data_IF_151180111289
#
_entry.id   IF_151180111289
#
_cell.length_a   1.000
_cell.length_b   1.000
_cell.length_c   1.000
_cell.angle_alpha   90.00
_cell.angle_beta   90.00
_cell.angle_gamma   90.00
#
_symmetry.space_group_name_H-M   'P 1'
#
loop_
_entity.id
_entity.type
_entity.pdbx_description
1 polymer ?
#
# COMPACT_ATOMS: atom_id res chain seq x y z
N UNK A 1 -4.66 -4.92 -8.51
CA UNK A 1 -4.32 -3.13 -8.06
C UNK A 1 -2.75 -3.56 -7.94
N UNK A 2 -2.09 -2.41 -8.35
CA UNK A 2 -0.35 -2.65 -8.85
C UNK A 2 0.37 -1.46 -8.37
N UNK A 3 0.77 -1.33 -7.57
CA UNK A 3 1.42 0.66 -7.21
C UNK A 3 2.93 0.56 -7.86
N UNK A 4 3.17 1.90 -8.10
CA UNK A 4 4.60 2.04 -8.91
C UNK A 4 5.14 3.17 -7.75
N UNK A 5 6.66 2.90 -7.35
CA UNK A 5 7.58 4.19 -7.10
C UNK A 5 8.47 4.60 -7.90
N UNK A 6 8.95 5.91 -7.83
CA UNK A 6 9.92 6.59 -8.72
C UNK A 6 10.79 6.46 -7.23
N UNK A 7 11.80 5.66 -7.74
CA UNK A 7 13.07 5.95 -6.55
C UNK A 7 13.65 7.24 -6.18
N UNK A 8 13.15 8.07 -6.97
CA UNK A 8 14.43 9.79 -7.25
C UNK A 8 13.56 10.09 -6.43
N UNK A 9 12.26 10.40 -6.78
CA UNK A 9 11.20 11.37 -5.94
C UNK A 9 9.48 10.91 -5.31
N UNK A 10 10.02 9.67 -4.43
CA UNK A 10 9.01 8.95 -4.16
C UNK A 10 7.54 9.18 -4.18
N UNK A 11 7.25 9.43 -5.57
CA UNK A 11 5.94 9.58 -6.29
C UNK A 11 5.20 8.15 -6.44
N UNK A 12 4.41 8.05 -5.65
CA UNK A 12 3.93 6.57 -6.02
C UNK A 12 2.52 6.42 -6.60
N UNK A 13 2.31 5.56 -7.65
CA UNK A 13 0.92 5.58 -8.12
C UNK A 13 0.33 4.49 -8.03
N UNK A 14 -1.38 4.35 -8.60
CA UNK A 14 -1.50 2.75 -9.01
C UNK A 14 -2.13 3.17 -10.57
N UNK A 15 -2.43 1.98 -10.99
CA UNK A 15 -2.99 2.37 -12.53
C UNK A 15 -4.41 1.62 -12.57
N UNK A 16 -5.58 2.94 -13.02
CA UNK A 16 -6.61 2.92 -13.52
C UNK A 16 -6.89 1.76 -14.28
N UNK A 17 -6.24 1.70 -15.63
CA UNK A 17 -6.07 0.65 -16.22
C UNK A 17 -4.48 0.71 -17.21
N UNK A 18 -4.05 -0.82 -17.12
CA UNK A 18 -2.84 -1.35 -17.92
C UNK A 18 -3.09 -1.66 -19.24
N UNK A 19 -2.41 -0.71 -19.62
CA UNK A 19 -2.03 -1.34 -20.89
C UNK A 19 -0.75 -2.03 -21.57
N UNK A 20 0.14 -2.50 -20.47
CA UNK A 20 1.02 -3.30 -20.24
C UNK A 20 2.24 -2.21 -21.07
N UNK A 21 2.89 -1.11 -20.66
CA UNK A 21 3.91 0.38 -20.85
C UNK A 21 4.15 0.39 -19.87
N UNK A 22 5.62 0.77 -19.50
CA UNK A 22 6.15 1.03 -18.33
C UNK A 22 5.91 2.62 -17.98
N UNK A 23 5.84 3.19 -16.85
CA UNK A 23 5.29 4.47 -16.13
C UNK A 23 6.90 5.41 -16.50
N UNK A 24 7.38 6.69 -16.70
CA UNK A 24 7.96 7.10 -16.35
C UNK A 24 7.69 8.03 -15.52
N UNK A 25 9.09 8.19 -14.51
CA UNK A 25 9.02 9.47 -13.71
C UNK A 25 10.29 9.78 -13.86
N UNK A 26 10.59 11.12 -13.44
CA UNK A 26 12.25 11.42 -12.79
C UNK A 26 13.20 10.65 -14.29
N UNK A 27 12.45 10.71 -15.42
CA UNK A 27 13.54 10.51 -16.37
C UNK A 27 13.76 8.98 -16.95
N UNK A 28 13.04 7.84 -15.89
CA UNK A 28 13.70 6.86 -15.89
C UNK A 28 12.20 5.76 -15.59
N UNK A 29 12.24 4.57 -15.43
CA UNK A 29 10.69 3.68 -15.56
C UNK A 29 10.47 3.59 -14.36
N UNK A 30 9.18 3.77 -13.58
CA UNK A 30 9.16 3.76 -12.37
C UNK A 30 8.83 1.75 -11.91
N UNK A 31 9.54 1.64 -10.48
CA UNK A 31 9.98 0.36 -9.90
C UNK A 31 8.02 -0.19 -9.24
N UNK A 32 7.77 -1.67 -9.71
CA UNK A 32 6.43 -1.95 -8.45
C UNK A 32 6.96 -2.53 -7.56
N UNK A 33 5.92 -1.88 -6.64
CA UNK A 33 6.12 -2.23 -5.43
C UNK A 33 5.26 -3.51 -5.08
N UNK A 34 6.04 -4.36 -5.43
CA UNK A 34 5.65 -6.09 -5.04
C UNK A 34 6.13 -6.81 -3.24
N UNK A 35 4.15 -6.66 -2.95
CA UNK A 35 4.18 -6.97 -1.56
C UNK A 35 4.75 -7.98 -0.93
N UNK A 36 5.21 -8.34 0.34
CA UNK A 36 5.74 -9.45 0.97
C UNK A 36 7.49 -9.44 0.64
N UNK A 37 7.92 -8.72 -0.40
CA UNK A 37 9.56 -9.02 -0.39
C UNK A 37 10.43 -8.63 0.11
N UNK A 38 10.06 -7.49 1.33
CA UNK A 38 11.04 -6.77 2.02
C UNK A 38 11.04 -7.71 3.22
N UNK A 39 12.02 -8.35 3.68
CA UNK A 39 12.55 -9.15 5.10
C UNK A 39 12.07 -8.17 6.02
N UNK A 40 10.89 -8.20 6.33
CA UNK A 40 10.49 -7.27 7.85
C UNK A 40 9.30 -8.11 8.26
N UNK A 41 8.97 -7.65 9.37
CA UNK A 41 8.57 -7.77 10.59
C UNK A 41 7.23 -8.62 10.53
N UNK A 42 6.72 -9.97 9.90
CA UNK A 42 5.33 -10.13 9.13
C UNK A 42 4.25 -9.62 10.05
N UNK A 43 4.54 -9.85 11.37
CA UNK A 43 3.56 -9.86 12.34
C UNK A 43 2.98 -7.78 12.58
N UNK A 44 3.97 -7.58 12.00
CA UNK A 44 3.83 -5.93 11.90
C UNK A 44 2.86 -5.71 10.22
N UNK A 45 3.56 -5.91 9.85
CA UNK A 45 3.72 -5.30 8.26
C UNK A 45 2.29 -6.07 7.55
N UNK A 46 1.86 -7.01 7.87
CA UNK A 46 0.82 -8.16 7.13
C UNK A 46 -0.90 -7.55 7.66
N UNK A 47 -1.64 -6.90 7.03
CA UNK A 47 -2.58 -7.17 7.03
C UNK A 47 -4.10 -7.73 7.52
N UNK A 48 -4.72 -7.33 9.41
CA UNK A 48 -5.05 -8.41 9.71
C UNK A 48 -7.02 -8.02 9.40
N UNK A 49 -7.78 -8.84 8.76
CA UNK A 49 -9.26 -8.11 8.18
C UNK A 49 -9.97 -9.31 9.08
N UNK A 50 -11.22 -8.10 9.19
CA UNK A 50 -12.20 -8.56 9.92
C UNK A 50 -13.28 -7.60 9.08
N UNK A 51 -14.48 -8.87 8.96
CA UNK A 51 -15.94 -8.27 8.05
C UNK A 51 -16.77 -8.70 9.06
N UNK A 52 -17.27 -7.38 8.81
CA UNK A 52 -19.11 -7.02 10.20
C UNK A 52 -19.85 -5.61 9.88
N UNK A 53 -20.70 -6.45 9.90
CA UNK A 53 -22.06 -5.71 9.38
C UNK A 53 -21.60 -4.57 8.67
N UNK A 54 -21.60 -5.73 7.04
CA UNK A 54 -21.20 -4.86 5.82
C UNK A 54 -19.91 -4.14 6.25
N UNK A 55 -19.18 -3.79 6.72
CA UNK A 55 -17.85 -3.12 6.95
C UNK A 55 -16.78 -4.08 6.93
N UNK A 56 -15.66 -3.40 6.59
CA UNK A 56 -14.49 -4.14 6.83
C UNK A 56 -13.22 -3.37 7.36
N UNK A 57 -12.99 -3.81 8.73
CA UNK A 57 -12.02 -3.42 9.45
C UNK A 57 -10.34 -3.85 9.17
N UNK A 58 -9.66 -3.19 8.96
CA UNK A 58 -8.09 -3.50 8.67
C UNK A 58 -7.02 -2.98 10.00
N UNK A 59 -6.54 -3.59 10.32
CA UNK A 59 -5.29 -3.32 11.43
C UNK A 59 -4.39 -4.03 10.80
N UNK A 60 -3.09 -2.96 10.90
CA UNK A 60 -1.59 -3.17 10.04
C UNK A 60 -1.25 -3.71 11.57
N UNK A 61 -0.91 -5.36 10.77
CA UNK A 61 -0.15 -6.09 12.36
C UNK A 61 -1.56 -6.53 13.34
N UNK A 62 -0.69 -8.48 13.52
CA UNK A 62 -1.10 -8.75 14.44
C UNK A 62 -0.81 -7.75 15.75
N UNK A 63 0.21 -7.54 15.72
CA UNK A 63 1.39 -6.75 16.32
C UNK A 63 0.98 -5.14 16.05
N UNK A 64 0.69 -4.20 16.21
CA UNK A 64 0.03 -3.24 15.95
C UNK A 64 1.65 -1.91 15.74
N UNK A 65 1.60 -1.91 14.33
CA UNK A 65 2.83 -1.50 13.44
C UNK A 65 3.25 0.14 14.11
N UNK A 66 4.21 0.02 14.22
CA UNK A 66 4.35 2.00 14.75
C UNK A 66 3.85 3.04 13.73
N UNK A 67 3.05 4.07 15.08
CA UNK A 67 2.27 5.07 13.67
C UNK A 67 3.34 6.27 14.12
N UNK A 68 4.66 6.43 14.11
CA UNK A 68 5.63 7.63 14.50
C UNK A 68 5.78 8.43 12.81
N UNK A 69 6.17 9.42 13.01
CA UNK A 69 6.34 10.47 11.87
C UNK A 69 7.53 9.81 11.42
N UNK A 70 8.66 9.09 11.52
CA UNK A 70 9.43 8.66 11.22
C UNK A 70 9.27 7.27 10.11
N UNK A 71 8.28 6.51 10.80
CA UNK A 71 7.79 5.47 10.53
C UNK A 71 5.98 5.01 11.03
N UNK A 72 5.53 4.73 9.61
CA UNK A 72 4.60 4.67 10.26
C UNK A 72 3.97 4.25 8.44
N UNK A 73 2.33 3.09 8.99
CA UNK A 73 1.49 3.08 7.64
C UNK A 73 1.49 3.96 6.75
N UNK A 74 1.53 4.51 5.70
CA UNK A 74 0.96 5.32 5.11
C UNK A 74 -0.71 5.55 4.24
N UNK A 75 -0.70 4.49 3.93
CA UNK A 75 -2.04 3.97 3.65
C UNK A 75 -2.38 2.52 3.27
N UNK A 76 -3.94 2.09 3.63
CA UNK A 76 -4.33 0.77 3.38
C UNK A 76 -5.08 0.77 2.33
N UNK A 77 -4.93 0.06 1.10
CA UNK A 77 -6.00 0.12 0.02
C UNK A 77 -6.46 -1.52 0.53
N UNK A 78 -8.14 -1.21 -0.19
CA UNK A 78 -8.71 -2.82 -0.14
C UNK A 78 -9.12 -2.93 -1.86
N UNK A 79 -8.92 -3.67 -1.90
CA UNK A 79 -9.33 -4.23 -3.74
C UNK A 79 -10.46 -5.46 -3.32
N UNK A 80 -11.64 -5.13 -3.80
CA UNK A 80 -12.76 -6.35 -3.78
C UNK A 80 -13.18 -6.59 -5.70
N UNK A 81 -14.13 -7.22 -5.60
CA UNK A 81 -14.73 -7.71 -7.19
C UNK A 81 -15.22 -6.32 -7.72
N UNK A 82 -16.03 -5.57 -6.43
CA UNK A 82 -16.31 -4.45 -7.00
C UNK A 82 -15.98 -2.99 -7.29
N UNK A 83 -14.42 -3.12 -7.13
CA UNK A 83 -13.32 -2.38 -6.98
C UNK A 83 -12.11 -1.88 -5.75
N UNK A 84 -12.01 -0.83 -5.79
CA UNK A 84 -10.86 -0.65 -4.65
C UNK A 84 -11.14 0.44 -3.84
N UNK A 85 -10.97 0.83 -2.84
CA UNK A 85 -10.46 1.91 -1.53
C UNK A 85 -9.66 2.14 -1.39
N UNK A 86 -8.84 3.34 -0.82
CA UNK A 86 -7.84 3.83 -0.59
C UNK A 86 -7.99 4.83 0.86
N UNK A 87 -7.40 4.36 2.47
CA UNK A 87 -7.35 5.15 2.99
C UNK A 87 -5.80 5.75 3.55
N UNK A 88 -5.85 7.03 3.30
CA UNK A 88 -4.51 7.44 3.63
C UNK A 88 -4.46 7.39 4.98
N UNK A 89 -3.42 7.61 6.15
CA UNK A 89 -2.99 7.57 6.90
C UNK A 89 -2.27 8.69 7.55
N UNK A 90 -1.95 8.99 8.64
CA UNK A 90 -1.15 9.97 9.75
C UNK A 90 -0.61 9.46 10.74
N UNK A 91 0.77 9.87 11.23
CA UNK A 91 1.53 9.95 12.21
C UNK A 91 0.70 9.71 13.21
N UNK A 92 0.81 9.49 14.46
CA UNK A 92 -0.38 9.15 15.72
C UNK A 92 -1.73 8.44 15.34
#
# INVERSE_FOLDING_TARGET
MKFYICEHCGNIIAKVKDSGVPVMCCGQKMTEIEAGTTDAAVEKHVPVVEVKDSKVYITVGEVAHPMVPEHYIEWIALCTDKGNQRKCLKPG
#
